data_IF_176235404640
#
_entry.id   IF_176235404640
#
_cell.length_a   1.000
_cell.length_b   1.000
_cell.length_c   1.000
_cell.angle_alpha   90.00
_cell.angle_beta   90.00
_cell.angle_gamma   90.00
#
_symmetry.space_group_name_H-M   'P 1'
#
loop_
_entity.id
_entity.type
_entity.pdbx_description
1 polymer ?
#
# COMPACT_ATOMS: atom_id res chain seq x y z
N UNK A 1 4.08 -2.83 3.46
CA UNK A 1 2.94 -3.25 3.57
C UNK A 1 2.18 -2.56 4.49
N UNK A 2 1.13 -2.01 4.39
CA UNK A 2 0.44 -0.84 5.53
C UNK A 2 -1.38 -1.52 5.26
N UNK A 3 -1.61 -1.16 6.46
CA UNK A 3 -3.38 -1.47 7.29
C UNK A 3 -3.81 0.09 7.77
N UNK A 4 -5.24 0.29 7.13
CA UNK A 4 -6.20 0.98 7.27
C UNK A 4 -7.24 0.11 8.51
N UNK A 5 -7.97 0.91 9.10
CA UNK A 5 -9.00 0.33 10.26
C UNK A 5 -10.25 1.13 9.32
N UNK A 6 -10.37 1.48 8.43
CA UNK A 6 -11.73 2.02 7.24
C UNK A 6 -10.94 2.56 6.14
N UNK A 7 -12.11 2.55 5.33
CA UNK A 7 -12.19 2.88 3.90
C UNK A 7 -11.32 4.15 3.88
N UNK A 8 -11.89 5.31 4.09
CA UNK A 8 -11.65 6.42 4.40
C UNK A 8 -10.18 6.71 5.05
N UNK A 9 -9.59 5.87 5.76
CA UNK A 9 -8.19 5.50 6.38
C UNK A 9 -7.28 5.13 5.59
N UNK A 10 -7.44 4.09 4.93
CA UNK A 10 -6.82 3.63 3.83
C UNK A 10 -6.80 4.70 2.35
N UNK A 11 -7.72 4.93 1.87
CA UNK A 11 -7.62 6.32 1.05
C UNK A 11 -6.75 6.99 1.23
N UNK A 12 -7.06 7.73 2.61
CA UNK A 12 -5.40 9.13 3.07
C UNK A 12 -4.35 8.48 3.10
N UNK A 13 -4.33 7.31 3.60
CA UNK A 13 -2.45 6.59 3.32
C UNK A 13 -2.25 6.82 2.43
N UNK A 14 -3.08 6.21 1.08
CA UNK A 14 -2.80 6.08 -0.48
C UNK A 14 -2.60 7.22 -0.82
N UNK A 15 -3.25 8.57 -0.61
CA UNK A 15 -3.59 9.97 -1.50
C UNK A 15 -1.65 10.72 -0.25
N UNK A 16 -2.09 10.23 0.82
CA UNK A 16 -0.46 11.03 2.03
C UNK A 16 0.67 10.31 0.97
N UNK A 17 0.80 9.06 0.42
CA UNK A 17 1.88 8.14 -0.02
C UNK A 17 2.07 9.07 -1.53
N UNK A 18 0.94 9.43 -2.35
CA UNK A 18 0.64 10.30 -4.11
C UNK A 18 1.25 10.78 -3.20
N UNK A 19 0.73 12.16 -2.51
CA UNK A 19 1.30 13.63 -2.51
C UNK A 19 2.70 13.74 -2.10
N UNK A 20 3.29 12.86 -1.45
CA UNK A 20 4.66 13.14 -1.25
C UNK A 20 5.46 12.61 -1.77
N UNK A 21 5.13 11.40 -2.82
CA UNK A 21 6.11 10.93 -3.72
C UNK A 21 6.27 11.88 -4.88
N UNK A 22 5.14 12.12 -5.70
CA UNK A 22 4.47 13.41 -6.32
C UNK A 22 5.36 14.69 -6.08
N UNK A 23 5.71 14.81 -5.00
CA UNK A 23 6.09 16.12 -4.65
C UNK A 23 7.67 15.58 -4.84
N UNK A 24 8.49 14.64 -5.45
CA UNK A 24 9.90 14.23 -5.32
C UNK A 24 9.90 14.13 -7.27
N UNK A 25 8.91 14.17 -7.67
CA UNK A 25 8.38 14.06 -9.08
C UNK A 25 8.46 12.50 -9.54
N UNK A 26 7.83 11.36 -8.24
CA UNK A 26 7.87 10.22 -8.65
C UNK A 26 6.41 10.15 -8.76
N UNK A 27 6.17 9.70 -10.08
CA UNK A 27 4.79 9.07 -10.06
C UNK A 27 4.34 7.67 -10.53
N UNK A 28 3.09 7.24 -9.66
CA UNK A 28 2.83 6.15 -10.31
C UNK A 28 2.08 5.87 -11.53
N UNK A 29 2.97 4.58 -11.87
CA UNK A 29 2.36 3.81 -13.30
C UNK A 29 1.10 3.54 -13.17
N UNK A 30 0.79 2.84 -12.39
CA UNK A 30 -0.52 2.58 -11.48
C UNK A 30 -1.40 2.52 -10.39
N UNK A 31 -2.34 2.96 -10.19
CA UNK A 31 -3.00 2.73 -9.02
C UNK A 31 -4.24 1.88 -9.03
N UNK A 32 -4.45 0.45 -8.63
CA UNK A 32 -5.63 -0.17 -8.63
C UNK A 32 -6.40 -0.06 -7.34
N UNK A 33 -7.26 -0.10 -7.20
CA UNK A 33 -8.44 -0.19 -6.51
C UNK A 33 -8.75 0.79 -5.38
N UNK A 34 -8.45 1.86 -5.48
CA UNK A 34 -8.82 2.53 -5.01
C UNK A 34 -10.13 3.08 -4.88
N UNK A 35 -11.51 3.03 -5.25
CA UNK A 35 -12.62 3.21 -5.27
C UNK A 35 -12.89 2.85 -4.16
N UNK A 36 -13.17 1.13 -4.09
CA UNK A 36 -13.27 0.41 -2.83
C UNK A 36 -12.76 0.57 -1.90
N UNK A 37 -11.02 0.66 -1.88
CA UNK A 37 -10.30 0.66 -0.67
C UNK A 37 -10.96 -0.20 0.40
N UNK A 38 -10.74 -1.59 -0.27
CA UNK A 38 -10.46 -2.55 0.89
C UNK A 38 -8.72 -3.22 0.23
N UNK A 39 -8.24 -3.02 -0.89
CA UNK A 39 -6.81 -3.07 -1.34
C UNK A 39 -6.90 -1.94 -2.57
N UNK A 40 -6.14 -1.09 -1.19
CA UNK A 40 -4.97 -0.37 -2.70
C UNK A 40 -3.35 -0.85 -3.26
N UNK A 41 -3.56 -0.85 -4.01
CA UNK A 41 -2.36 -1.06 -4.77
C UNK A 41 -1.67 0.00 -5.66
N UNK A 42 -0.53 0.36 -5.42
CA UNK A 42 0.25 1.48 -6.05
C UNK A 42 1.53 1.18 -6.67
N UNK A 43 1.85 1.02 -7.86
CA UNK A 43 2.87 0.83 -8.63
C UNK A 43 3.59 2.02 -9.30
N UNK A 44 5.51 1.82 -8.37
CA UNK A 44 6.40 2.55 -8.70
C UNK A 44 7.05 2.20 -9.58
N UNK A 45 7.20 1.15 -10.54
CA UNK A 45 8.17 0.23 -10.76
C UNK A 45 9.08 -0.55 -10.08
N UNK A 46 9.71 0.54 -9.01
CA UNK A 46 10.40 -0.28 -8.27
C UNK A 46 9.94 -0.86 -7.34
N UNK A 47 9.36 -0.34 -6.60
CA UNK A 47 8.50 -0.37 -5.38
C UNK A 47 6.88 -1.21 -5.59
N UNK A 48 6.40 -1.47 -5.34
CA UNK A 48 4.80 -1.86 -5.13
C UNK A 48 4.46 -1.62 -3.31
N UNK A 49 3.64 -0.73 -3.46
CA UNK A 49 2.54 -0.15 -1.73
C UNK A 49 1.48 -0.84 -2.02
N UNK A 50 1.14 -1.78 -0.96
CA UNK A 50 0.31 -2.19 -0.49
C UNK A 50 -0.42 -2.00 0.61
N UNK A 51 -1.85 -1.16 0.25
CA UNK A 51 -2.83 -0.50 1.72
C UNK A 51 -3.99 -1.41 1.48
N UNK A 52 -4.00 -2.26 2.85
CA UNK A 52 -5.33 -3.14 2.99
C UNK A 52 -6.10 -2.47 4.53
N UNK A 53 -7.60 -2.63 3.58
CA UNK A 53 -8.73 -2.37 4.96
C UNK A 53 -7.80 -3.63 5.96
N UNK A 54 -8.10 -3.41 7.14
CA UNK A 54 -7.81 -4.71 8.45
C UNK A 54 -8.44 -6.08 7.82
N UNK A 55 -9.65 -6.04 7.74
CA UNK A 55 -10.22 -7.35 7.46
C UNK A 55 -9.73 -8.05 5.88
N UNK A 56 -9.50 -7.11 5.11
CA UNK A 56 -9.14 -7.13 3.83
C UNK A 56 -7.57 -8.13 4.02
N UNK A 57 -6.79 -7.44 4.50
CA UNK A 57 -5.41 -8.42 5.07
C UNK A 57 -5.48 -9.87 5.97
N UNK A 58 -6.54 -9.85 6.13
CA UNK A 58 -6.72 -10.96 7.43
C UNK A 58 -7.00 -11.95 6.35
N UNK A 59 -7.74 -11.54 5.81
CA UNK A 59 -8.71 -12.82 4.45
C UNK A 59 -7.22 -13.45 3.55
N UNK A 60 -7.03 -12.37 2.69
CA UNK A 60 -5.85 -12.66 1.68
C UNK A 60 -4.87 -13.41 2.57
N UNK A 61 -4.19 -12.85 3.57
CA UNK A 61 -3.13 -13.36 4.00
C UNK A 61 -1.67 -13.29 3.28
N UNK A 62 -1.37 -12.10 2.65
CA UNK A 62 -0.46 -12.40 1.76
C UNK A 62 0.84 -12.31 2.27
N UNK A 63 0.91 -12.09 3.80
CA UNK A 63 2.33 -12.14 4.27
C UNK A 63 3.05 -14.05 4.47
N UNK A 64 2.00 -14.82 3.78
CA UNK A 64 2.43 -16.18 3.61
C UNK A 64 3.11 -16.44 1.93
N UNK A 65 2.63 -15.40 1.34
CA UNK A 65 3.68 -15.46 -0.43
C UNK A 65 5.00 -14.65 -0.35
N UNK A 66 4.93 -13.36 0.71
CA UNK A 66 6.49 -12.75 0.91
C UNK A 66 6.96 -13.28 2.11
N UNK A 67 6.36 -14.29 2.89
CA UNK A 67 7.17 -14.57 3.84
C UNK A 67 8.94 -15.15 4.02
N UNK A 68 8.97 -15.43 2.80
CA UNK A 68 10.56 -15.99 2.80
C UNK A 68 11.74 -14.56 2.01
N UNK A 69 10.46 -13.64 2.26
CA UNK A 69 11.70 -12.24 1.74
C UNK A 69 12.03 -11.99 3.27
N UNK A 70 13.51 -10.96 2.59
CA UNK A 70 13.91 -10.24 3.84
C UNK A 70 13.93 -8.90 3.75
N UNK A 71 13.00 -9.04 4.71
CA UNK A 71 12.55 -7.93 5.85
C UNK A 71 13.60 -6.56 5.98
N UNK A 72 13.25 -5.33 5.24
CA UNK A 72 13.83 -4.46 5.09
C UNK A 72 13.82 -3.54 6.78
N UNK A 73 14.44 -3.66 7.46
CA UNK A 73 14.76 -2.79 9.19
C UNK A 73 14.28 -1.25 8.42
N UNK A 74 13.35 -0.83 9.07
CA UNK A 74 12.82 0.93 8.74
C UNK A 74 14.02 1.33 9.61
N UNK A 75 14.74 2.61 9.73
CA UNK A 75 15.62 3.17 10.64
C UNK A 75 15.02 4.47 10.26
N UNK A 76 14.94 4.56 11.09
CA UNK A 76 14.43 6.15 11.64
C UNK A 76 15.54 7.25 11.25
#
# INVERSE_FOLDING_TARGET
MATGNSTTQVKALADAVDEKLSAQGLEPKRIEGYTSASWILMDYNDVIIHIFLKETREFYSLERLWGDAPEVAWNE
#
